data_IF_564209476930
#
_entry.id   IF_564209476930
#
_cell.length_a   1.000
_cell.length_b   1.000
_cell.length_c   1.000
_cell.angle_alpha   90.00
_cell.angle_beta   90.00
_cell.angle_gamma   90.00
#
_symmetry.space_group_name_H-M   'P 1'
#
loop_
_entity.id
_entity.type
_entity.pdbx_description
1 polymer ?
#
# COMPACT_ATOMS: atom_id res chain seq x y z
N UNK A 1 36.26 -11.02 14.99
CA UNK A 1 35.85 -11.24 13.57
C UNK A 1 34.88 -12.02 13.79
N UNK A 2 33.30 -11.60 13.86
CA UNK A 2 32.44 -12.93 13.31
C UNK A 2 31.25 -11.76 12.15
N UNK A 3 31.98 -12.41 11.04
CA UNK A 3 30.86 -12.08 10.09
C UNK A 3 29.59 -12.71 9.87
N UNK A 4 28.58 -12.17 10.20
CA UNK A 4 27.27 -11.34 9.85
C UNK A 4 26.97 -12.11 8.46
N UNK A 5 26.91 -13.31 7.62
CA UNK A 5 26.65 -13.55 6.22
C UNK A 5 24.86 -14.00 6.38
N UNK A 6 24.30 -13.17 6.36
CA UNK A 6 22.80 -13.74 6.49
C UNK A 6 21.44 -12.53 5.35
N UNK A 7 22.12 -12.60 4.19
CA UNK A 7 21.39 -12.33 3.09
C UNK A 7 19.88 -13.23 3.30
N UNK A 8 18.95 -13.13 4.05
CA UNK A 8 17.60 -13.66 4.21
C UNK A 8 16.84 -13.12 2.94
N UNK A 9 17.27 -13.16 1.46
CA UNK A 9 16.58 -12.23 0.40
C UNK A 9 15.07 -13.07 0.24
N UNK A 10 14.05 -12.07 0.91
CA UNK A 10 12.73 -12.12 0.49
C UNK A 10 12.33 -12.82 -0.58
N UNK A 11 12.78 -14.09 -0.45
CA UNK A 11 12.37 -14.75 -1.94
C UNK A 11 10.82 -14.74 -2.29
N UNK A 12 10.81 -14.15 -3.50
CA UNK A 12 9.52 -14.29 -4.53
C UNK A 12 9.33 -15.77 -4.18
N UNK A 13 9.88 -16.63 -3.90
CA UNK A 13 9.70 -18.28 -3.82
C UNK A 13 8.23 -18.12 -2.75
N UNK A 14 8.75 -17.43 -1.78
CA UNK A 14 7.47 -17.25 -0.82
C UNK A 14 6.20 -16.70 -0.69
N UNK A 15 6.01 -16.33 -1.41
CA UNK A 15 4.94 -15.19 -2.21
C UNK A 15 4.19 -15.86 -2.72
N UNK A 16 4.91 -16.76 -3.73
CA UNK A 16 4.34 -18.04 -4.69
C UNK A 16 3.98 -18.96 -3.63
N UNK A 17 4.80 -19.14 -2.68
CA UNK A 17 4.42 -20.77 -2.09
C UNK A 17 2.87 -20.30 -1.15
N UNK A 18 3.09 -19.09 -0.82
CA UNK A 18 2.10 -18.51 0.10
C UNK A 18 0.39 -18.14 -0.76
N UNK A 19 0.90 -17.99 -2.36
CA UNK A 19 -0.45 -17.79 -2.96
C UNK A 19 -1.20 -19.11 -3.70
N UNK A 20 -0.16 -20.25 -3.15
CA UNK A 20 -0.63 -21.57 -3.97
C UNK A 20 -1.33 -22.32 -2.27
N UNK A 21 -1.25 -21.61 -1.05
CA UNK A 21 -1.36 -22.41 0.21
C UNK A 21 -2.78 -21.46 0.35
N UNK A 22 -3.07 -20.33 0.20
CA UNK A 22 -4.12 -19.07 0.58
C UNK A 22 -5.37 -19.45 0.08
N UNK A 23 -6.31 -19.03 0.91
CA UNK A 23 -7.59 -18.89 0.21
C UNK A 23 -7.76 -18.01 -0.82
N UNK A 24 -8.65 -18.35 -1.71
CA UNK A 24 -8.89 -17.97 -2.95
C UNK A 24 -9.36 -16.13 -2.81
N UNK A 25 -8.69 -15.45 -3.52
CA UNK A 25 -9.51 -14.02 -3.04
C UNK A 25 -10.66 -13.72 -3.11
N UNK A 26 -11.03 -13.10 -2.19
CA UNK A 26 -12.65 -13.09 -2.31
C UNK A 26 -12.99 -11.73 -2.49
N UNK A 27 -13.96 -12.37 -3.79
CA UNK A 27 -14.76 -11.20 -4.94
C UNK A 27 -15.11 -9.87 -4.17
N UNK A 28 -15.69 -10.49 -3.22
CA UNK A 28 -16.53 -9.08 -1.86
C UNK A 28 -15.73 -7.68 -1.49
N UNK A 29 -14.50 -8.34 -1.27
CA UNK A 29 -13.61 -7.52 -0.68
C UNK A 29 -12.62 -6.62 -2.13
N UNK A 30 -12.83 -7.14 -3.41
CA UNK A 30 -12.70 -6.96 -4.26
C UNK A 30 -10.73 -6.70 -4.73
N UNK A 31 -10.80 -8.03 -4.24
CA UNK A 31 -8.97 -8.33 -3.92
C UNK A 31 -8.16 -8.57 -5.56
N UNK A 32 -7.39 -7.61 -6.03
CA UNK A 32 -6.79 -8.58 -7.25
C UNK A 32 -5.67 -8.25 -6.90
N UNK A 33 -4.56 -9.49 -6.25
CA UNK A 33 -3.06 -9.45 -6.36
C UNK A 33 -2.00 -9.40 -7.53
N UNK A 34 -1.29 -8.19 -6.96
CA UNK A 34 0.20 -8.39 -8.13
C UNK A 34 1.01 -9.06 -7.91
N UNK A 35 1.18 -9.93 -9.19
CA UNK A 35 1.77 -10.76 -9.59
C UNK A 35 3.25 -10.80 -10.25
N UNK A 36 3.25 -9.39 -10.38
CA UNK A 36 4.67 -9.08 -11.85
C UNK A 36 5.32 -8.28 -10.50
N UNK A 37 6.50 -9.06 -10.30
CA UNK A 37 7.54 -8.54 -9.23
C UNK A 37 8.26 -6.95 -9.62
N UNK A 38 8.40 -6.94 -11.24
CA UNK A 38 8.80 -5.69 -11.53
C UNK A 38 8.36 -4.33 -11.52
N UNK A 39 7.00 -4.86 -11.65
CA UNK A 39 6.04 -3.81 -11.45
C UNK A 39 5.75 -3.17 -10.08
N UNK A 40 5.52 -4.72 -8.65
CA UNK A 40 5.70 -4.17 -7.34
C UNK A 40 6.74 -3.39 -7.12
N UNK A 41 7.98 -3.34 -7.83
CA UNK A 41 9.22 -2.67 -7.31
C UNK A 41 9.16 -1.25 -7.68
N UNK A 42 8.64 -1.01 -8.79
CA UNK A 42 8.39 0.25 -9.64
C UNK A 42 7.81 1.15 -9.00
N UNK A 43 6.66 0.41 -8.60
CA UNK A 43 5.79 1.19 -7.77
C UNK A 43 6.39 1.37 -6.32
N UNK A 44 6.46 0.83 -5.55
CA UNK A 44 7.52 0.80 -4.35
C UNK A 44 8.69 2.03 -4.59
N UNK A 45 9.56 2.11 -5.87
CA UNK A 45 10.49 3.18 -6.23
C UNK A 45 9.85 4.32 -6.44
N UNK A 46 8.56 4.29 -6.68
CA UNK A 46 7.76 5.81 -7.23
C UNK A 46 7.70 6.96 -5.56
N UNK A 47 7.54 6.07 -4.34
CA UNK A 47 7.32 6.24 -3.04
C UNK A 47 8.76 6.94 -2.40
N UNK A 48 9.57 6.56 -3.10
CA UNK A 48 11.01 7.19 -2.73
C UNK A 48 11.28 6.83 -1.31
N UNK A 49 11.28 5.76 -0.79
CA UNK A 49 11.28 5.47 0.62
C UNK A 49 12.73 5.63 1.21
N UNK A 50 13.50 6.50 2.07
CA UNK A 50 14.20 6.54 2.78
C UNK A 50 14.07 5.99 3.98
N UNK A 51 15.55 5.87 5.20
CA UNK A 51 15.62 5.63 5.99
C UNK A 51 14.83 6.31 7.22
N UNK A 52 14.48 7.34 7.12
CA UNK A 52 13.77 8.46 8.20
C UNK A 52 12.09 8.33 8.00
N UNK A 53 11.86 7.78 6.67
CA UNK A 53 10.48 7.79 6.39
C UNK A 53 9.58 6.45 7.10
N UNK A 54 8.61 7.19 7.58
CA UNK A 54 6.84 6.74 7.77
C UNK A 54 6.58 5.81 6.91
N UNK A 55 6.25 4.93 6.58
CA UNK A 55 5.35 4.44 5.31
C UNK A 55 4.04 3.30 5.89
N UNK A 56 2.88 3.54 4.96
CA UNK A 56 1.91 2.60 5.64
C UNK A 56 1.49 2.15 4.48
N UNK A 57 1.38 0.90 4.70
CA UNK A 57 0.63 0.08 3.28
C UNK A 57 -1.16 -0.23 3.59
N UNK A 58 -1.79 0.07 2.83
CA UNK A 58 -2.71 -0.28 2.67
C UNK A 58 -3.51 -1.53 1.91
N UNK A 59 -4.07 -2.80 2.32
CA UNK A 59 -4.54 -3.95 1.97
C UNK A 59 -2.83 -4.34 1.56
N UNK A 60 -2.47 -4.80 2.08
CA UNK A 60 -1.16 -5.79 1.81
C UNK A 60 -1.32 -7.34 1.05
N UNK A 61 -2.31 -7.66 1.34
CA UNK A 61 -2.86 -8.95 1.14
C UNK A 61 -2.20 -10.22 1.07
N UNK A 62 -1.54 -10.65 0.19
CA UNK A 62 -0.13 -11.85 0.47
C UNK A 62 1.31 -10.85 0.60
N UNK A 63 1.00 -10.01 0.61
CA UNK A 63 2.59 -8.89 0.81
C UNK A 63 3.30 -8.57 -0.44
N UNK A 64 2.88 -8.93 -1.65
CA UNK A 64 3.62 -8.74 -3.01
C UNK A 64 4.32 -7.14 -2.77
N UNK A 65 4.10 -6.36 -2.16
CA UNK A 65 4.51 -4.86 -2.04
C UNK A 65 5.16 -5.15 -0.49
N UNK A 66 4.65 -5.36 0.45
CA UNK A 66 4.54 -5.32 1.78
C UNK A 66 6.83 -5.53 2.09
N UNK A 67 7.34 -6.98 1.62
CA UNK A 67 8.06 -7.34 1.35
C UNK A 67 9.52 -6.22 0.41
N UNK A 68 9.28 -5.24 -0.03
CA UNK A 68 9.96 -4.77 -1.36
C UNK A 68 9.72 -4.00 -0.12
N UNK A 69 8.59 -3.16 0.68
CA UNK A 69 8.99 -1.67 1.12
C UNK A 69 9.70 -2.34 2.58
N UNK A 70 9.41 -3.44 2.89
CA UNK A 70 10.43 -3.68 4.17
C UNK A 70 12.41 -3.62 3.97
N UNK A 71 12.73 -4.30 2.87
CA UNK A 71 13.71 -4.30 2.30
C UNK A 71 14.22 -3.13 2.42
N UNK A 72 13.60 -1.40 1.91
CA UNK A 72 14.15 -0.03 1.86
C UNK A 72 14.23 0.42 3.03
N UNK A 73 13.59 -0.31 4.01
CA UNK A 73 14.23 0.14 5.61
C UNK A 73 13.75 1.48 6.07
N UNK A 74 12.24 1.42 6.15
CA UNK A 74 11.70 2.90 6.59
C UNK A 74 12.10 2.61 7.69
N UNK A 75 12.01 4.20 8.74
CA UNK A 75 11.65 3.85 10.11
C UNK A 75 10.84 3.69 11.25
N UNK A 76 9.38 3.76 10.21
CA UNK A 76 8.54 2.74 10.80
C UNK A 76 7.84 2.51 9.44
N UNK A 77 7.16 1.35 9.73
CA UNK A 77 5.95 0.45 8.83
C UNK A 77 4.98 0.10 9.00
N UNK A 78 3.73 0.61 8.85
CA UNK A 78 2.35 -0.03 9.52
C UNK A 78 1.79 -0.99 8.12
N UNK A 79 1.12 -1.74 8.48
CA UNK A 79 0.22 -2.27 7.72
C UNK A 79 -1.37 -1.90 8.30
N UNK A 80 -2.14 -1.72 7.00
CA UNK A 80 -3.78 -2.01 7.47
C UNK A 80 -4.49 -2.98 6.51
N UNK A 81 -4.88 -3.86 7.51
CA UNK A 81 -5.42 -5.16 6.29
C UNK A 81 -6.85 -5.23 6.84
N UNK A 82 -7.76 -5.14 6.18
CA UNK A 82 -9.19 -5.84 6.30
C UNK A 82 -9.68 -7.07 6.68
N UNK A 83 -9.04 -7.69 5.86
CA UNK A 83 -8.74 -9.33 5.86
C UNK A 83 -7.84 -9.89 6.92
N UNK A 84 -8.83 -10.64 8.36
CA UNK A 84 -8.07 -10.72 9.20
C UNK A 84 -7.33 -11.89 9.04
N UNK A 85 -7.60 -13.09 8.05
CA UNK A 85 -6.08 -13.91 7.28
C UNK A 85 -4.88 -13.47 7.15
N UNK A 86 -5.18 -12.27 6.23
CA UNK A 86 -4.37 -11.08 5.94
C UNK A 86 -3.33 -10.55 6.79
N UNK A 87 -4.64 -10.15 7.81
CA UNK A 87 -3.65 -9.21 8.74
C UNK A 87 -2.81 -10.10 10.03
N UNK A 88 -3.55 -11.14 10.25
CA UNK A 88 -3.33 -12.55 11.14
C UNK A 88 -1.49 -12.72 10.50
N UNK A 89 -2.07 -12.87 9.10
CA UNK A 89 -0.20 -13.86 8.47
C UNK A 89 1.13 -12.73 8.38
N UNK A 90 0.51 -11.56 8.39
CA UNK A 90 1.66 -10.46 8.50
C UNK A 90 1.97 -10.15 9.99
N UNK A 91 1.21 -10.01 10.96
CA UNK A 91 1.25 -10.39 12.13
C UNK A 91 2.50 -11.41 12.74
N UNK A 92 2.40 -12.71 12.40
CA UNK A 92 2.81 -13.52 12.61
C UNK A 92 3.88 -13.66 11.80
N UNK A 93 4.84 -13.23 11.02
CA UNK A 93 5.84 -13.12 9.80
C UNK A 93 6.66 -12.10 10.91
N UNK A 94 7.74 -13.11 11.24
CA UNK A 94 8.91 -12.38 12.22
C UNK A 94 9.77 -11.52 10.71
N UNK A 95 9.94 -10.59 11.05
CA UNK A 95 10.58 -9.73 10.30
C UNK A 95 12.22 -9.26 11.09
N UNK A 96 13.26 -9.03 10.56
CA UNK A 96 14.06 -7.91 11.34
C UNK A 96 14.13 -6.57 11.51
N UNK A 97 14.32 -5.58 11.91
CA UNK A 97 14.18 -3.80 11.90
C UNK A 97 14.12 -3.86 10.57
N UNK A 98 12.77 -2.78 10.33
CA UNK A 98 12.28 -2.15 11.21
C UNK A 98 10.67 -3.17 11.32
N UNK A 99 10.18 -3.14 12.87
CA UNK A 99 9.15 -3.80 12.93
C UNK A 99 8.15 -3.26 12.47
N UNK A 100 6.59 -4.73 11.93
CA UNK A 100 6.15 -4.01 11.19
C UNK A 100 4.75 -4.10 12.10
N UNK A 101 4.25 -2.64 12.21
CA UNK A 101 2.82 -2.87 12.97
C UNK A 101 1.47 -3.13 11.30
N UNK A 102 0.70 -3.98 12.43
CA UNK A 102 -0.21 -4.30 11.67
C UNK A 102 -1.71 -4.05 12.20
N UNK A 103 -2.75 -3.46 11.59
CA UNK A 103 -3.59 -3.24 12.26
C UNK A 103 -5.07 -4.00 11.31
N UNK A 104 -5.21 -4.64 11.97
CA UNK A 104 -6.99 -5.59 11.50
C UNK A 104 -7.83 -4.43 11.44
N UNK A 105 -7.90 -3.34 10.22
CA UNK A 105 -8.60 -2.78 10.57
C UNK A 105 -9.02 -2.16 8.67
N UNK A 106 -10.49 -1.41 8.47
CA UNK A 106 -11.06 -1.57 7.58
C UNK A 106 -10.95 0.25 7.66
N UNK A 107 -9.76 0.75 6.23
CA UNK A 107 -9.13 1.75 5.79
C UNK A 107 -10.33 2.95 5.56
N UNK A 108 -11.56 2.73 5.13
CA UNK A 108 -12.55 3.76 4.85
C UNK A 108 -12.62 4.19 6.08
N UNK A 109 -12.86 3.27 7.55
CA UNK A 109 -13.21 3.37 8.77
C UNK A 109 -11.98 4.34 9.47
N UNK A 110 -10.95 3.97 9.72
CA UNK A 110 -9.82 4.56 9.70
C UNK A 110 -9.53 5.93 10.35
N UNK A 111 -9.41 6.50 11.38
CA UNK A 111 -9.34 7.90 11.49
C UNK A 111 -7.98 9.09 10.91
N UNK A 112 -8.08 8.74 9.54
CA UNK A 112 -6.71 9.57 8.91
C UNK A 112 -5.89 10.81 9.88
N UNK A 113 -7.15 11.18 10.30
CA UNK A 113 -6.28 12.69 11.30
C UNK A 113 -5.53 12.25 12.34
N UNK A 114 -5.66 11.25 13.01
CA UNK A 114 -4.94 10.71 14.07
C UNK A 114 -3.05 10.10 13.36
N UNK A 115 -2.85 10.41 12.22
CA UNK A 115 -1.53 9.62 11.87
C UNK A 115 -0.94 11.14 12.02
N UNK A 116 0.38 11.09 13.18
CA UNK A 116 0.78 12.37 13.39
C UNK A 116 2.17 12.46 12.99
N UNK A 117 2.68 13.37 12.29
CA UNK A 117 4.13 13.59 11.78
C UNK A 117 4.28 13.17 10.11
N UNK A 118 5.09 13.24 9.39
CA UNK A 118 4.89 12.75 8.06
C UNK A 118 5.09 11.45 7.73
N UNK A 119 4.03 11.12 6.56
CA UNK A 119 3.70 9.82 5.86
C UNK A 119 4.02 9.93 4.71
N UNK A 120 4.60 8.39 4.45
CA UNK A 120 4.36 8.07 2.78
C UNK A 120 3.50 6.93 2.91
N UNK A 121 2.32 6.98 1.94
CA UNK A 121 1.26 5.85 1.62
C UNK A 121 0.81 5.34 0.61
N UNK A 122 1.18 3.92 0.56
CA UNK A 122 0.89 3.51 -0.74
C UNK A 122 -0.41 2.12 -0.70
N UNK A 123 -1.08 2.00 -1.41
CA UNK A 123 -1.97 0.99 -1.93
C UNK A 123 -2.39 0.21 -3.11
N UNK A 124 -2.63 -0.84 -3.83
CA UNK A 124 -3.28 -1.66 -4.31
C UNK A 124 -4.78 -1.15 -4.49
N UNK A 125 -5.36 -0.10 -4.83
CA UNK A 125 -6.58 0.38 -4.36
C UNK A 125 -7.90 -0.83 -4.65
N UNK A 126 -8.37 -1.26 -3.64
CA UNK A 126 -9.68 -2.33 -4.07
C UNK A 126 -10.77 -1.21 -5.46
N UNK A 127 -11.31 -2.07 -6.59
CA UNK A 127 -11.97 -1.23 -7.57
C UNK A 127 -13.08 -0.40 -6.79
N UNK A 128 -14.36 -1.04 -5.67
CA UNK A 128 -15.10 -0.62 -5.52
C UNK A 128 -15.16 0.67 -4.37
N UNK A 129 -14.16 0.86 -3.80
CA UNK A 129 -13.24 1.61 -2.98
C UNK A 129 -12.16 2.71 -2.87
N UNK A 130 -12.04 2.45 -3.89
CA UNK A 130 -10.94 3.42 -4.11
C UNK A 130 -10.86 4.92 -3.91
N UNK A 131 -11.93 5.26 -5.09
CA UNK A 131 -12.05 6.69 -5.13
C UNK A 131 -12.47 7.53 -3.43
N UNK A 132 -13.11 6.64 -2.90
CA UNK A 132 -13.58 7.36 -1.23
C UNK A 132 -12.60 7.35 -0.51
N UNK A 133 -11.64 6.47 -0.70
CA UNK A 133 -10.32 5.81 0.02
C UNK A 133 -9.61 6.89 -0.06
N UNK A 134 -9.18 7.06 -1.73
CA UNK A 134 -8.20 8.01 -1.86
C UNK A 134 -8.88 9.56 -1.32
N UNK A 135 -9.79 9.44 -1.67
CA UNK A 135 -10.21 10.99 -0.70
C UNK A 135 -10.08 11.58 0.67
N UNK A 136 -10.24 9.99 1.42
CA UNK A 136 -10.08 10.06 2.81
C UNK A 136 -8.66 10.28 3.18
N UNK A 137 -7.81 9.60 2.57
CA UNK A 137 -6.48 9.84 2.75
C UNK A 137 -5.77 11.24 2.09
N UNK A 138 -6.53 12.01 0.79
CA UNK A 138 -5.57 12.79 0.78
C UNK A 138 -5.93 14.07 1.21
N UNK A 139 -6.97 14.19 2.21
CA UNK A 139 -7.83 15.08 2.33
C UNK A 139 -7.55 15.58 3.86
N UNK A 140 -7.69 13.93 4.46
CA UNK A 140 -7.39 14.09 6.20
C UNK A 140 -6.61 13.66 6.60
N UNK A 141 -5.17 13.13 5.99
CA UNK A 141 -4.15 13.09 6.48
C UNK A 141 -3.15 14.05 6.84
N UNK A 142 -2.60 14.48 8.08
CA UNK A 142 -2.29 16.17 8.30
C UNK A 142 -1.12 16.61 7.63
N UNK A 143 -0.33 15.56 7.33
CA UNK A 143 1.58 15.60 6.96
C UNK A 143 1.60 14.38 6.10
N UNK A 144 0.55 14.19 4.83
CA UNK A 144 0.66 13.35 3.88
C UNK A 144 2.11 14.07 3.09
N UNK A 145 3.36 13.27 2.96
CA UNK A 145 4.48 13.54 2.53
C UNK A 145 4.65 13.27 0.56
N UNK A 146 3.58 11.97 0.78
CA UNK A 146 3.85 11.29 -0.43
C UNK A 146 2.93 10.12 -0.57
N UNK A 147 1.99 9.94 -1.52
CA UNK A 147 1.13 8.79 -1.86
C UNK A 147 1.18 8.06 -2.87
N UNK A 148 1.38 7.03 -3.06
CA UNK A 148 1.30 5.78 -4.56
C UNK A 148 0.10 5.28 -4.70
N UNK A 149 -0.75 5.24 -5.37
CA UNK A 149 -1.75 4.27 -5.43
C UNK A 149 -2.10 3.77 -6.82
N UNK A 150 -2.26 2.18 -7.30
CA UNK A 150 -2.87 1.64 -8.04
C UNK A 150 -3.96 1.77 -8.51
N UNK A 151 -4.56 2.12 -9.35
CA UNK A 151 -5.84 1.89 -9.61
C UNK A 151 -6.26 1.74 -11.19
N UNK A 152 -7.25 1.47 -11.60
CA UNK A 152 -7.84 0.59 -12.93
C UNK A 152 -7.67 2.08 -13.74
N UNK A 153 -7.35 1.53 -14.89
CA UNK A 153 -6.72 2.78 -15.97
C UNK A 153 -7.80 4.26 -16.09
N UNK A 154 -9.49 3.44 -16.14
CA UNK A 154 -10.50 4.45 -16.47
C UNK A 154 -10.47 5.56 -14.92
N UNK A 155 -10.26 5.22 -13.87
CA UNK A 155 -9.90 5.82 -12.59
C UNK A 155 -8.69 6.47 -13.04
N UNK A 156 -7.11 6.02 -12.93
CA UNK A 156 -6.21 6.81 -13.39
C UNK A 156 -6.51 8.06 -14.97
N UNK A 157 -7.10 7.72 -15.67
CA UNK A 157 -7.74 8.67 -16.39
C UNK A 157 -8.35 9.79 -16.18
N UNK A 158 -9.28 9.20 -15.71
CA UNK A 158 -10.28 10.67 -14.88
C UNK A 158 -9.62 11.68 -13.89
N UNK A 159 -8.18 10.73 -13.05
CA UNK A 159 -7.71 12.16 -11.97
C UNK A 159 -6.67 12.87 -12.65
N UNK A 160 -6.20 12.55 -13.80
CA UNK A 160 -5.18 13.30 -14.83
C UNK A 160 -6.14 14.12 -15.79
N UNK A 161 -7.01 14.16 -16.20
CA UNK A 161 -7.90 14.76 -17.33
C UNK A 161 -7.87 16.23 -17.13
N UNK A 162 -8.14 16.42 -18.33
CA UNK A 162 -7.64 17.70 -18.54
C UNK A 162 -9.25 18.92 -18.43
N UNK A 163 -9.64 19.96 -18.07
CA UNK A 163 -10.72 20.53 -18.36
C UNK A 163 -10.94 20.46 -19.87
N UNK A 164 -12.80 20.24 -20.08
CA UNK A 164 -12.84 20.21 -21.38
C UNK A 164 -13.09 18.81 -21.98
N UNK A 165 -12.15 17.88 -21.23
CA UNK A 165 -12.26 16.30 -22.02
C UNK A 165 -13.38 15.80 -21.12
N UNK A 166 -14.12 14.75 -21.50
CA UNK A 166 -15.05 13.80 -21.26
C UNK A 166 -15.01 13.45 -20.00
N UNK A 167 -13.57 12.64 -19.73
CA UNK A 167 -13.71 12.19 -18.46
C UNK A 167 -13.43 12.93 -17.14
N UNK A 168 -13.44 14.50 -17.09
CA UNK A 168 -13.16 15.68 -16.83
C UNK A 168 -14.21 16.01 -15.90
N UNK A 169 -14.09 15.29 -14.22
CA UNK A 169 -15.38 15.49 -13.71
C UNK A 169 -14.97 15.86 -12.23
N UNK A 170 -16.01 16.03 -11.17
CA UNK A 170 -15.84 16.22 -9.77
C UNK A 170 -14.59 15.54 -9.52
N UNK A 171 -14.16 14.48 -9.43
CA UNK A 171 -12.86 13.36 -9.02
C UNK A 171 -11.74 14.01 -9.80
N UNK A 172 -11.45 14.73 -11.20
CA UNK A 172 -10.47 15.42 -11.32
C UNK A 172 -10.18 16.91 -10.88
N UNK A 173 -11.09 17.43 -10.81
CA UNK A 173 -11.34 18.95 -9.87
C UNK A 173 -10.66 18.82 -8.72
N UNK A 174 -10.97 17.79 -7.95
CA UNK A 174 -10.76 17.44 -6.43
C UNK A 174 -9.40 16.86 -5.99
N UNK A 175 -8.53 16.01 -6.57
CA UNK A 175 -7.35 15.17 -6.52
C UNK A 175 -6.44 16.68 -7.39
N UNK A 176 -7.07 17.02 -8.26
CA UNK A 176 -5.50 18.16 -8.33
C UNK A 176 -5.93 19.31 -7.77
N UNK A 177 -6.85 19.95 -7.06
CA UNK A 177 -6.71 20.68 -5.96
C UNK A 177 -5.74 20.18 -4.73
N UNK A 178 -5.27 19.19 -4.84
CA UNK A 178 -3.66 18.98 -3.21
C UNK A 178 -3.24 18.71 -3.72
N UNK A 179 -2.54 18.05 -5.28
CA UNK A 179 -1.47 17.47 -5.73
C UNK A 179 -0.74 18.21 -6.58
#
# INVERSE_FOLDING_TARGET
YFGFNGKTSFSLNRVRDVLTAAPRAKKSLGQHFLKDAKTSARIVDLLRIGPEDRVLEIGPGPGAITGIIHERGPAEFRLIEKDSYWAAHHAELERPAPAVQVLNADALAFPWESLEGPWKIISNLPYNVGSPLMWDIVSRTPDLTRAVFMVQKEVAERLYAKPGTKDYGALSVWIQSYV
#
